data_IF_010252148207
#
_entry.id   IF_010252148207
#
_cell.length_a   1.000
_cell.length_b   1.000
_cell.length_c   1.000
_cell.angle_alpha   90.00
_cell.angle_beta   90.00
_cell.angle_gamma   90.00
#
_symmetry.space_group_name_H-M   'P 1'
#
loop_
_entity.id
_entity.type
_entity.pdbx_description
1 polymer ?
#
# COMPACT_ATOMS: atom_id res chain seq x y z
N UNK A 1 25.69 11.30 -23.29
CA UNK A 1 23.93 10.21 -22.71
C UNK A 1 23.40 11.92 -22.08
N UNK A 2 22.69 12.09 -22.33
CA UNK A 2 21.20 13.28 -21.71
C UNK A 2 21.72 12.39 -20.32
N UNK A 3 21.83 12.94 -19.30
CA UNK A 3 21.27 13.00 -17.77
C UNK A 3 19.80 12.91 -17.98
N UNK A 4 19.00 11.49 -17.95
CA UNK A 4 17.58 11.60 -17.78
C UNK A 4 17.17 11.97 -16.56
N UNK A 5 16.94 12.96 -15.98
CA UNK A 5 16.44 13.50 -14.62
C UNK A 5 15.43 12.61 -14.78
N UNK A 6 15.53 12.15 -13.34
CA UNK A 6 14.39 12.19 -12.50
C UNK A 6 13.06 12.45 -12.16
N UNK A 7 11.83 12.01 -13.01
CA UNK A 7 10.56 12.12 -13.25
C UNK A 7 9.63 12.95 -11.99
N UNK A 8 9.05 14.16 -11.67
CA UNK A 8 8.49 14.91 -10.32
C UNK A 8 7.68 13.83 -10.18
N UNK A 9 7.06 13.02 -10.68
CA UNK A 9 6.12 11.65 -10.32
C UNK A 9 6.91 10.57 -9.56
N UNK A 10 7.84 10.02 -9.95
CA UNK A 10 8.59 9.07 -9.08
C UNK A 10 9.11 9.66 -7.86
N UNK A 11 8.97 11.39 -7.35
CA UNK A 11 9.09 11.70 -6.03
C UNK A 11 7.47 11.55 -5.51
N UNK A 12 6.03 12.03 -6.49
CA UNK A 12 5.18 11.61 -5.79
C UNK A 12 4.95 9.97 -4.87
N UNK A 13 5.05 9.12 -6.26
CA UNK A 13 5.26 7.65 -5.69
C UNK A 13 5.90 7.44 -4.92
N UNK A 14 7.21 8.32 -4.25
CA UNK A 14 8.25 7.90 -3.06
C UNK A 14 7.50 8.20 -1.88
N UNK A 15 6.85 9.40 -2.36
CA UNK A 15 6.08 10.03 -0.89
C UNK A 15 4.63 9.07 -0.10
N UNK A 16 3.76 8.98 -1.57
CA UNK A 16 2.64 7.66 -1.37
C UNK A 16 3.25 6.42 -1.36
N UNK A 17 4.04 5.78 -1.27
CA UNK A 17 4.62 4.67 -0.85
C UNK A 17 4.98 4.86 0.28
N UNK A 18 6.26 5.54 0.18
CA UNK A 18 6.75 5.41 1.65
C UNK A 18 5.77 5.57 3.20
N UNK A 19 4.63 6.74 2.54
CA UNK A 19 3.44 6.93 3.66
C UNK A 19 2.19 5.59 3.88
N UNK A 20 2.35 4.66 3.27
CA UNK A 20 2.03 3.18 2.77
C UNK A 20 2.62 2.28 3.79
N UNK A 21 4.14 2.33 2.98
CA UNK A 21 4.77 1.52 4.07
C UNK A 21 5.40 1.78 5.38
N UNK A 22 5.13 3.04 5.64
CA UNK A 22 4.52 3.15 7.10
C UNK A 22 3.24 2.97 7.77
N UNK A 23 2.29 3.13 6.89
CA UNK A 23 1.38 2.60 7.31
C UNK A 23 1.05 1.49 7.94
N UNK A 24 1.35 0.20 7.20
CA UNK A 24 1.59 -1.07 7.00
C UNK A 24 2.26 -1.75 7.96
N UNK A 25 3.44 -0.99 8.32
CA UNK A 25 4.59 -1.70 9.67
C UNK A 25 3.65 -0.95 10.96
N UNK A 26 2.80 0.24 10.73
CA UNK A 26 2.44 1.00 12.15
C UNK A 26 0.99 0.66 12.58
N UNK A 27 0.18 -0.09 11.51
CA UNK A 27 -1.38 -0.50 11.72
C UNK A 27 -1.46 -2.13 11.16
N UNK A 28 -1.17 -1.95 9.76
CA UNK A 28 -1.65 -2.95 9.58
C UNK A 28 -0.92 -4.53 9.97
N UNK A 29 0.52 -4.71 10.29
CA UNK A 29 1.18 -5.88 10.79
C UNK A 29 1.23 -6.05 11.73
N UNK A 30 1.14 -4.57 12.77
CA UNK A 30 1.23 -4.89 13.87
C UNK A 30 0.55 -6.09 14.90
N UNK A 31 -0.96 -6.52 13.90
CA UNK A 31 -1.77 -7.92 14.32
C UNK A 31 -0.33 -9.38 14.50
N UNK A 32 0.63 -8.62 13.42
CA UNK A 32 1.80 -10.33 13.32
C UNK A 32 2.95 -9.79 14.65
N UNK A 33 2.98 -8.58 14.88
CA UNK A 33 4.04 -8.41 15.57
C UNK A 33 4.13 -9.61 17.08
N UNK A 34 5.27 -10.16 17.57
CA UNK A 34 4.97 -10.80 18.27
C UNK A 34 4.21 -9.83 19.96
N UNK A 35 3.88 -10.48 20.44
CA UNK A 35 2.63 -9.34 21.66
C UNK A 35 3.97 -9.07 23.15
N UNK A 36 4.82 -9.58 23.16
CA UNK A 36 5.85 -9.08 24.21
C UNK A 36 6.43 -7.64 23.59
N UNK A 37 6.49 -7.53 22.11
CA UNK A 37 6.74 -6.15 21.82
C UNK A 37 6.01 -4.67 21.93
N UNK A 38 4.87 -5.21 21.97
CA UNK A 38 3.88 -4.06 22.41
C UNK A 38 2.58 -4.11 23.09
N UNK A 39 2.57 -4.99 23.77
CA UNK A 39 1.06 -5.41 24.75
C UNK A 39 1.91 -4.63 26.34
N UNK A 40 3.01 -4.89 26.78
CA UNK A 40 3.46 -4.76 28.19
C UNK A 40 3.34 -3.08 27.83
N UNK A 41 2.85 -2.34 28.98
CA UNK A 41 3.05 -0.72 29.03
C UNK A 41 4.71 0.19 29.13
N UNK A 42 5.88 -0.92 29.36
CA UNK A 42 7.24 -0.62 29.23
C UNK A 42 7.59 -1.13 28.01
N UNK A 43 6.88 -1.94 27.00
CA UNK A 43 7.60 -2.16 25.72
C UNK A 43 7.60 -0.91 24.95
N UNK A 44 9.08 -1.61 23.77
CA UNK A 44 9.25 -0.20 22.98
C UNK A 44 8.27 0.26 21.99
N UNK A 45 7.48 -1.16 21.92
CA UNK A 45 6.23 -0.77 20.46
C UNK A 45 5.19 -0.10 20.90
N UNK A 46 4.66 -0.07 22.66
CA UNK A 46 3.67 0.03 23.32
C UNK A 46 3.03 1.12 22.24
N UNK A 47 3.21 1.84 21.68
CA UNK A 47 2.93 3.66 20.98
C UNK A 47 2.47 2.81 19.79
N UNK A 48 1.76 1.83 19.28
CA UNK A 48 1.82 0.87 18.18
C UNK A 48 0.36 0.98 18.50
N UNK A 49 -0.17 0.26 19.95
CA UNK A 49 -1.48 -0.09 20.57
C UNK A 49 -1.96 1.39 20.64
N UNK A 50 -1.39 2.53 21.31
CA UNK A 50 -1.83 3.81 21.69
C UNK A 50 -2.38 4.57 20.33
N UNK A 51 -1.54 3.98 19.23
CA UNK A 51 -2.21 4.98 17.70
C UNK A 51 -3.20 4.02 17.19
N UNK A 52 -2.91 2.64 17.17
CA UNK A 52 -4.51 1.92 16.59
C UNK A 52 -6.05 2.33 17.81
N UNK A 53 -5.91 2.37 18.49
CA UNK A 53 -6.89 2.86 19.21
C UNK A 53 -7.32 4.09 19.20
N UNK A 54 -6.24 4.93 19.13
CA UNK A 54 -6.67 6.23 18.54
C UNK A 54 -6.95 6.88 17.46
N UNK A 55 -6.07 5.91 16.41
CA UNK A 55 -6.71 5.89 14.84
C UNK A 55 -8.26 5.23 14.85
N UNK A 56 -8.61 4.08 15.57
CA UNK A 56 -10.21 3.44 15.60
C UNK A 56 -11.16 4.09 16.35
N UNK A 57 -10.95 4.89 17.28
CA UNK A 57 -11.60 5.81 18.04
C UNK A 57 -12.31 7.34 17.22
N UNK A 58 -11.28 7.54 16.41
CA UNK A 58 -11.10 8.80 15.56
C UNK A 58 -11.58 8.81 14.05
N UNK A 59 -11.41 7.66 13.51
CA UNK A 59 -11.76 7.04 12.15
C UNK A 59 -13.10 6.04 12.12
N UNK A 60 -13.50 5.23 13.12
CA UNK A 60 -14.32 4.51 13.29
C UNK A 60 -14.10 3.30 12.37
N UNK A 61 -12.83 3.21 11.56
CA UNK A 61 -12.78 2.14 11.40
C UNK A 61 -13.03 0.36 11.62
N UNK A 62 -13.77 0.11 10.65
CA UNK A 62 -14.27 -1.24 11.26
C UNK A 62 -13.31 -2.69 11.11
N UNK A 63 -12.74 -2.42 10.54
CA UNK A 63 -11.56 -3.58 9.90
C UNK A 63 -10.33 -3.35 11.01
N UNK A 64 -9.82 -2.83 11.61
CA UNK A 64 -8.83 -2.47 12.42
C UNK A 64 -9.86 -2.31 14.00
N UNK A 65 -11.37 -2.07 14.16
CA UNK A 65 -11.85 -2.20 15.46
C UNK A 65 -12.17 -3.49 15.74
N UNK A 66 -12.69 -4.33 15.16
CA UNK A 66 -13.05 -5.74 15.57
C UNK A 66 -12.31 -6.95 16.25
N UNK A 67 -12.35 -7.35 16.58
CA UNK A 67 -11.13 -8.21 17.80
C UNK A 67 -11.18 -9.69 16.91
N UNK A 68 -11.66 -9.96 15.97
CA UNK A 68 -11.56 -10.63 15.10
C UNK A 68 -11.54 -10.41 13.77
N UNK A 69 -10.90 -10.57 12.73
CA UNK A 69 -10.66 -9.93 11.52
C UNK A 69 -11.91 -11.05 10.51
N UNK A 70 -12.62 -10.90 9.39
CA UNK A 70 -13.26 -11.68 8.75
C UNK A 70 -11.78 -12.20 8.09
N UNK A 71 -12.37 -13.63 7.75
CA UNK A 71 -11.10 -14.84 7.03
C UNK A 71 -10.25 -13.87 5.37
N UNK A 72 -11.36 -13.46 4.68
CA UNK A 72 -11.24 -12.73 3.83
C UNK A 72 -10.15 -11.50 3.83
N UNK A 73 -10.68 -10.73 5.11
CA UNK A 73 -9.35 -9.70 5.58
C UNK A 73 -7.99 -10.28 5.85
N UNK A 74 -7.76 -11.20 6.42
CA UNK A 74 -6.96 -12.02 7.37
C UNK A 74 -5.67 -12.28 5.89
N UNK A 75 -6.38 -12.72 4.88
CA UNK A 75 -5.56 -13.38 3.45
C UNK A 75 -4.91 -12.15 2.95
N UNK A 76 -6.01 -10.81 2.97
CA UNK A 76 -5.36 -9.57 2.36
C UNK A 76 -4.07 -9.10 3.37
N UNK A 77 -3.94 -9.12 4.71
CA UNK A 77 -2.93 -8.96 6.18
C UNK A 77 -2.10 -9.85 5.68
N UNK A 78 -1.95 -11.31 4.91
CA UNK A 78 -0.67 -12.19 4.90
C UNK A 78 -0.30 -11.81 3.27
N UNK A 79 -0.96 -11.59 2.17
CA UNK A 79 -0.73 -10.87 1.08
C UNK A 79 0.49 -9.77 1.32
N UNK A 80 -0.52 -8.62 1.99
CA UNK A 80 0.26 -7.57 2.30
C UNK A 80 1.52 -7.95 3.17
N UNK A 81 1.72 -8.59 4.02
CA UNK A 81 3.21 -8.45 4.48
C UNK A 81 4.14 -9.63 3.70
N UNK A 82 3.21 -10.09 2.65
CA UNK A 82 4.31 -11.16 2.08
C UNK A 82 4.51 -10.88 1.00
N UNK A 83 4.05 -9.96 0.17
CA UNK A 83 4.24 -9.47 -1.29
C UNK A 83 3.87 -7.72 -1.19
N UNK A 84 2.94 -7.11 -0.83
CA UNK A 84 3.04 -5.91 -0.83
C UNK A 84 4.21 -5.30 0.00
N UNK A 85 4.48 -5.58 1.62
CA UNK A 85 5.99 -5.35 2.44
C UNK A 85 7.00 -5.21 1.46
N UNK A 86 7.71 -6.56 1.28
CA UNK A 86 9.07 -6.17 0.10
C UNK A 86 9.13 -5.36 -1.05
N UNK A 87 7.53 -5.73 -2.03
CA UNK A 87 7.95 -4.59 -2.90
C UNK A 87 7.83 -3.41 -2.71
N UNK A 88 7.03 -2.55 -1.40
CA UNK A 88 7.25 -0.90 -1.18
C UNK A 88 8.42 -1.06 -0.50
N UNK A 89 9.08 -1.60 0.50
CA UNK A 89 10.50 -1.41 0.80
C UNK A 89 11.56 -1.35 -0.11
N UNK A 90 11.45 -2.59 -1.50
CA UNK A 90 12.18 -2.47 -2.57
C UNK A 90 12.18 -0.85 -3.31
N UNK A 91 10.49 -0.52 -3.70
CA UNK A 91 10.06 0.83 -4.49
C UNK A 91 10.51 1.94 -3.26
N UNK A 92 10.71 1.96 -2.71
CA UNK A 92 11.13 3.18 -1.78
C UNK A 92 12.58 3.18 -1.67
N UNK A 93 13.39 2.14 -1.66
CA UNK A 93 14.86 1.99 -1.33
C UNK A 93 15.49 2.48 -3.25
N UNK A 94 14.77 2.24 -4.18
CA UNK A 94 14.57 2.74 -5.63
C UNK A 94 15.02 3.93 -6.10
N UNK A 95 13.13 4.43 -5.54
CA UNK A 95 13.12 5.54 -5.84
C UNK A 95 13.26 6.62 -4.86
N UNK A 96 14.11 6.69 -3.64
CA UNK A 96 14.85 7.15 -2.83
C UNK A 96 16.27 7.75 -3.83
N UNK A 97 16.80 6.80 -5.08
CA UNK A 97 17.51 7.33 -5.48
C UNK A 97 17.39 7.91 -6.69
N UNK A 98 18.54 9.42 -6.77
CA UNK A 98 18.37 10.02 -7.75
C UNK A 98 18.59 9.43 -8.98
N UNK A 99 18.50 8.53 -9.58
CA UNK A 99 18.47 7.33 -10.70
C UNK A 99 17.36 7.72 -11.24
N UNK A 100 17.44 8.06 -12.72
CA UNK A 100 15.93 7.26 -13.39
C UNK A 100 15.18 6.05 -13.26
N UNK A 101 14.02 5.64 -13.17
CA UNK A 101 13.27 4.41 -13.25
C UNK A 101 13.82 3.09 -13.73
N UNK A 102 14.19 2.26 -13.34
CA UNK A 102 14.69 1.13 -13.88
C UNK A 102 13.58 -0.27 -14.43
N UNK A 103 13.91 -0.56 -15.33
CA UNK A 103 12.70 -1.76 -15.94
C UNK A 103 11.96 -2.73 -14.58
N UNK A 104 13.16 -2.85 -13.32
CA UNK A 104 12.78 -3.79 -12.40
C UNK A 104 12.34 -3.09 -11.25
N UNK A 105 12.48 -1.95 -11.64
CA UNK A 105 11.35 -0.96 -10.40
C UNK A 105 10.19 -0.66 -11.42
N UNK A 106 10.22 -0.23 -12.29
CA UNK A 106 8.80 -0.33 -13.32
C UNK A 106 8.01 -1.74 -12.64
N UNK A 107 8.20 -2.97 -12.82
CA UNK A 107 7.52 -4.21 -12.59
C UNK A 107 7.30 -4.66 -11.38
N UNK A 108 8.40 -3.88 -10.55
CA UNK A 108 7.87 -3.97 -9.11
C UNK A 108 6.83 -3.03 -8.45
N UNK A 109 6.79 -1.74 -9.08
CA UNK A 109 5.65 -1.07 -9.18
C UNK A 109 4.53 -1.02 -9.97
N UNK A 110 4.67 -2.27 -10.72
CA UNK A 110 3.29 -2.52 -11.60
C UNK A 110 2.44 -3.84 -11.04
N UNK A 111 3.31 -4.48 -10.08
CA UNK A 111 2.96 -5.90 -9.11
C UNK A 111 2.22 -5.12 -7.60
N UNK A 112 3.25 -4.49 -7.45
CA UNK A 112 3.11 -3.75 -6.31
C UNK A 112 1.37 -2.95 -6.03
N UNK A 113 1.28 -2.26 -7.37
CA UNK A 113 0.19 -1.19 -7.46
C UNK A 113 -1.07 -1.95 -8.05
N UNK A 114 -1.03 -2.90 -8.80
CA UNK A 114 -2.03 -4.22 -8.97
C UNK A 114 -2.80 -4.87 -7.76
N UNK A 115 -1.90 -5.14 -6.49
CA UNK A 115 -1.96 -5.92 -5.58
C UNK A 115 -2.82 -4.95 -4.66
N UNK A 116 -2.14 -3.41 -4.70
CA UNK A 116 -2.75 -2.70 -3.51
C UNK A 116 -3.90 -2.60 -4.08
N UNK A 117 -4.12 -2.24 -5.38
CA UNK A 117 -5.54 -1.81 -5.52
C UNK A 117 -6.53 -2.75 -5.64
N UNK A 118 -6.35 -3.90 -5.87
CA UNK A 118 -6.99 -5.16 -5.55
C UNK A 118 -7.67 -5.06 -4.43
N UNK A 119 -6.69 -5.07 -2.81
CA UNK A 119 -7.05 -5.11 -2.14
C UNK A 119 -7.74 -3.82 -1.53
N UNK A 120 -7.52 -2.70 -1.43
CA UNK A 120 -8.00 -1.28 -0.68
C UNK A 120 -9.61 -1.06 -1.63
N UNK A 121 -9.64 -1.73 -3.14
CA UNK A 121 -11.02 -1.61 -3.77
C UNK A 121 -11.67 -2.87 -3.28
N UNK A 122 -11.05 -4.09 -2.83
CA UNK A 122 -12.35 -5.50 -1.75
C UNK A 122 -12.71 -4.29 0.01
N UNK A 123 -11.97 -3.72 -0.03
CA UNK A 123 -12.55 -2.85 0.96
C UNK A 123 -13.47 -1.52 1.19
N UNK A 124 -12.98 -0.97 0.00
CA UNK A 124 -14.21 0.03 -0.34
C UNK A 124 -15.39 -0.35 -0.72
N UNK A 125 -15.68 -1.75 -1.58
CA UNK A 125 -16.12 -2.47 -1.97
C UNK A 125 -17.19 -2.79 -0.69
N UNK A 126 -16.53 -3.25 0.43
CA UNK A 126 -17.28 -3.84 1.75
C UNK A 126 -17.35 -2.72 2.32
N UNK A 127 -16.65 -1.62 2.46
CA UNK A 127 -17.62 0.01 3.47
C UNK A 127 -18.75 -0.25 2.81
N UNK A 128 -18.96 -0.02 1.74
CA UNK A 128 -19.89 -0.03 0.44
C UNK A 128 -21.16 -0.59 0.95
N UNK A 129 -21.23 -1.80 1.37
CA UNK A 129 -22.17 -2.33 1.70
C UNK A 129 -22.11 -2.40 3.05
N UNK A 130 -21.51 -2.03 3.81
CA UNK A 130 -21.70 -2.32 5.52
C UNK A 130 -22.85 -1.04 5.68
N UNK A 131 -23.34 -1.52 6.75
CA UNK A 131 -24.86 -0.78 7.33
C UNK A 131 -24.37 0.22 8.59
N UNK A 132 -25.36 0.82 8.98
CA UNK A 132 -24.94 1.82 10.15
C UNK A 132 -24.41 1.43 11.47
N UNK A 133 -24.78 0.12 12.06
CA UNK A 133 -25.06 -0.89 12.95
C UNK A 133 -22.57 -0.80 12.91
N UNK A 134 -22.00 -1.46 11.39
CA UNK A 134 -21.10 -1.20 11.57
C UNK A 134 -20.37 0.46 11.92
N UNK A 135 -20.74 1.10 10.95
CA UNK A 135 -19.72 2.29 10.70
C UNK A 135 -20.61 3.30 10.50
N UNK A 136 -20.44 4.19 11.24
CA UNK A 136 -21.67 5.71 11.49
C UNK A 136 -21.84 6.32 9.98
N UNK A 137 -22.57 6.88 9.29
CA UNK A 137 -22.56 7.51 8.25
C UNK A 137 -21.99 8.49 8.53
N UNK A 138 -21.95 9.06 9.43
CA UNK A 138 -21.08 10.19 9.54
C UNK A 138 -19.56 10.62 9.16
N UNK A 139 -18.92 8.88 9.67
CA UNK A 139 -18.00 8.59 9.09
C UNK A 139 -17.38 7.77 8.14
N UNK A 140 -18.38 7.04 7.93
CA UNK A 140 -18.75 6.08 6.26
C UNK A 140 -18.16 7.03 4.98
N UNK A 141 -18.33 8.16 5.03
CA UNK A 141 -18.05 9.16 3.87
C UNK A 141 -16.31 9.10 4.11
N UNK A 142 -16.00 9.87 5.35
CA UNK A 142 -14.57 10.29 5.32
C UNK A 142 -13.65 8.94 5.35
N UNK A 143 -13.85 7.87 5.97
CA UNK A 143 -13.40 6.69 5.91
C UNK A 143 -13.16 6.45 4.54
N UNK A 144 -14.27 5.98 3.79
CA UNK A 144 -14.26 5.68 2.09
C UNK A 144 -13.32 6.74 1.37
N UNK A 145 -13.80 8.08 1.21
CA UNK A 145 -13.24 8.90 0.65
C UNK A 145 -12.08 9.49 0.86
N UNK A 146 -11.80 9.12 2.09
CA UNK A 146 -10.59 10.37 2.50
C UNK A 146 -9.46 9.50 2.84
N UNK A 147 -9.89 7.97 3.18
CA UNK A 147 -8.89 6.74 3.49
C UNK A 147 -8.73 5.98 2.43
N UNK A 148 -9.85 5.11 2.27
CA UNK A 148 -9.56 3.67 1.36
C UNK A 148 -9.45 4.28 -0.08
N UNK A 149 -10.58 4.90 -0.71
CA UNK A 149 -10.56 5.36 -2.15
C UNK A 149 -9.42 5.93 -2.45
N UNK A 150 -8.35 6.84 -1.97
CA UNK A 150 -6.96 7.05 -2.48
C UNK A 150 -6.02 6.32 -2.51
N UNK A 151 -6.19 5.21 -1.20
CA UNK A 151 -4.95 4.00 -1.64
C UNK A 151 -6.17 3.20 -2.36
N UNK A 152 -6.94 2.92 -3.25
CA UNK A 152 -7.21 2.18 -4.30
C UNK A 152 -6.76 3.02 -5.84
N UNK A 153 -7.10 4.34 -5.97
CA UNK A 153 -7.30 5.38 -6.87
C UNK A 153 -5.91 5.50 -7.67
N UNK A 154 -4.77 5.37 -6.38
CA UNK A 154 -3.44 5.82 -6.50
C UNK A 154 -2.51 4.94 -7.18
N UNK A 155 -2.53 3.71 -6.73
CA UNK A 155 -1.88 2.12 -6.99
C UNK A 155 -2.10 1.78 -7.71
N UNK A 156 -3.61 2.04 -8.71
CA UNK A 156 -4.31 1.49 -9.88
C UNK A 156 -3.40 2.89 -10.54
N UNK A 157 -3.44 3.91 -10.43
CA UNK A 157 -2.38 4.85 -11.53
C UNK A 157 -1.01 4.44 -11.77
N UNK A 158 -0.40 4.51 -10.42
CA UNK A 158 0.92 3.96 -10.44
C UNK A 158 1.17 2.55 -11.08
N UNK A 159 -0.29 1.18 -11.51
CA UNK A 159 0.17 0.29 -12.16
C UNK A 159 -0.22 0.48 -13.52
N UNK A 160 -0.73 1.47 -13.83
CA UNK A 160 -0.68 1.82 -15.49
C UNK A 160 0.43 2.63 -15.89
N UNK A 161 0.82 3.53 -14.72
CA UNK A 161 2.21 4.45 -15.16
C UNK A 161 3.10 3.24 -15.64
N UNK A 162 3.55 2.54 -14.73
CA UNK A 162 4.77 1.92 -14.53
C UNK A 162 4.37 0.81 -16.02
N UNK A 163 3.62 0.26 -16.06
CA UNK A 163 2.84 -0.88 -17.62
C UNK A 163 3.13 -0.17 -18.51
N UNK A 164 2.72 1.49 -18.86
CA UNK A 164 3.53 2.06 -20.00
C UNK A 164 4.81 2.47 -19.94
N UNK A 165 5.52 2.52 -18.71
CA UNK A 165 6.96 2.67 -19.25
C UNK A 165 7.21 1.50 -19.15
N UNK A 166 6.97 0.49 -18.84
CA UNK A 166 7.79 -1.07 -18.91
C UNK A 166 7.47 -1.38 -20.40
N UNK A 167 6.42 -1.51 -21.17
CA UNK A 167 6.19 -2.24 -22.42
C UNK A 167 6.89 -1.80 -23.67
N UNK A 168 7.29 -0.53 -23.63
CA UNK A 168 8.33 0.39 -24.68
C UNK A 168 10.01 -0.63 -24.40
N UNK A 169 10.08 -0.77 -23.05
CA UNK A 169 11.24 -1.33 -22.75
C UNK A 169 11.72 -3.05 -23.33
N UNK A 170 9.84 -3.61 -22.51
CA UNK A 170 10.08 -5.04 -23.27
C UNK A 170 10.15 -5.38 -25.01
N UNK A 171 9.17 -4.41 -25.98
CA UNK A 171 9.17 -4.56 -26.98
C UNK A 171 10.66 -4.00 -27.63
N UNK A 172 11.44 -3.72 -27.15
CA UNK A 172 12.83 -2.84 -27.22
C UNK A 172 13.83 -4.61 -27.67
N UNK A 173 13.77 -5.15 -26.47
CA UNK A 173 14.34 -5.74 -26.40
C UNK A 173 13.90 -7.26 -26.89
N UNK A 174 12.90 -7.48 -27.41
CA UNK A 174 12.22 -8.11 -28.45
C UNK A 174 12.92 -7.75 -29.96
N UNK A 175 12.69 -6.54 -30.19
CA UNK A 175 13.12 -6.20 -31.12
C UNK A 175 15.03 -6.53 -31.66
N UNK A 176 16.01 -6.22 -30.24
CA UNK A 176 17.65 -6.79 -30.34
C UNK A 176 17.41 -8.17 -30.76
N UNK A 177 16.38 -9.26 -30.06
CA UNK A 177 16.77 -10.64 -30.02
C UNK A 177 16.54 -11.19 -31.61
N UNK A 178 15.23 -10.64 -32.08
CA UNK A 178 14.96 -10.70 -33.62
C UNK A 178 16.09 -10.62 -34.47
N UNK A 179 16.92 -9.52 -34.28
CA UNK A 179 18.31 -8.95 -35.02
C UNK A 179 19.11 -9.48 -35.20
N UNK A 180 20.14 -10.61 -33.79
CA UNK A 180 20.71 -11.22 -33.51
C UNK A 180 20.98 -12.68 -33.85
#
# INVERSE_FOLDING_TARGET
MASQRKALRDWLYLFIIGTQLFGMLALDLVAFYPKALYQPPSSPLHFLLSLRTWYVASTGDPFFAQQSHQPWFDIFLYIEGLVQLPLAAYLVYQLASSKPTSGPAELAGLAFGSVTFMGAAACCFELLHMGEDVVSEDKKGSLLYGTYLPFAVIPAVLAVDMYLRLLPRVRETEAKAKTQ
#
